data_IF_416135592532
#
_entry.id   IF_416135592532
#
_cell.length_a   1.000
_cell.length_b   1.000
_cell.length_c   1.000
_cell.angle_alpha   90.00
_cell.angle_beta   90.00
_cell.angle_gamma   90.00
#
_symmetry.space_group_name_H-M   'P 1'
#
loop_
_entity.id
_entity.type
_entity.pdbx_description
1 polymer ?
#
# COMPACT_ATOMS: atom_id res chain seq x y z
N UNK A 1 -31.53 -23.76 -1.34
CA UNK A 1 -31.44 -22.60 -1.02
C UNK A 1 -30.10 -22.29 0.20
N UNK A 2 -28.81 -21.76 -0.06
CA UNK A 2 -28.68 -21.14 1.14
C UNK A 2 -28.70 -20.34 2.44
N UNK A 3 -27.79 -20.42 3.32
CA UNK A 3 -28.23 -19.63 4.56
C UNK A 3 -27.82 -18.19 4.26
N UNK A 4 -28.42 -16.78 4.49
CA UNK A 4 -27.64 -15.58 4.16
C UNK A 4 -26.13 -15.53 4.90
N UNK A 5 -25.71 -16.68 5.78
CA UNK A 5 -24.58 -16.62 6.28
C UNK A 5 -23.18 -17.53 5.07
N UNK A 6 -23.85 -18.26 4.84
CA UNK A 6 -23.17 -19.55 4.05
C UNK A 6 -23.21 -18.61 2.67
N UNK A 7 -23.89 -17.82 1.89
CA UNK A 7 -23.68 -16.89 0.62
C UNK A 7 -23.01 -15.61 0.88
N UNK A 8 -22.70 -14.92 1.81
CA UNK A 8 -21.67 -14.48 2.40
C UNK A 8 -20.04 -14.77 2.91
N UNK A 9 -20.17 -15.93 3.00
CA UNK A 9 -19.04 -17.05 2.72
C UNK A 9 -18.72 -17.42 1.97
N UNK A 10 -19.48 -17.05 0.86
CA UNK A 10 -18.91 -17.60 -0.59
C UNK A 10 -18.64 -16.54 -1.66
N UNK A 11 -19.49 -15.81 -1.31
CA UNK A 11 -19.40 -14.07 -2.01
C UNK A 11 -17.75 -13.76 -1.43
N UNK A 12 -17.90 -14.01 -0.36
CA UNK A 12 -16.32 -13.03 0.32
C UNK A 12 -15.17 -13.98 0.72
N UNK A 13 -14.15 -14.59 -0.41
CA UNK A 13 -13.58 -15.79 0.42
C UNK A 13 -12.40 -15.27 1.37
N UNK A 14 -12.01 -13.94 1.92
CA UNK A 14 -11.48 -13.43 2.92
C UNK A 14 -12.21 -13.62 4.25
N UNK A 15 -11.99 -14.34 5.05
CA UNK A 15 -12.67 -14.20 6.12
C UNK A 15 -12.72 -13.15 7.02
N UNK A 16 -11.40 -12.01 6.56
CA UNK A 16 -12.15 -10.61 7.22
C UNK A 16 -12.68 -9.68 6.81
N UNK A 17 -13.25 -9.80 5.65
CA UNK A 17 -14.05 -9.23 4.65
C UNK A 17 -15.30 -10.22 5.06
N UNK A 18 -15.71 -11.63 5.10
CA UNK A 18 -16.70 -12.12 5.40
C UNK A 18 -17.51 -11.45 6.87
N UNK A 19 -16.56 -11.90 7.70
CA UNK A 19 -16.87 -11.35 9.33
C UNK A 19 -17.64 -10.17 9.53
N UNK A 20 -17.17 -8.98 8.25
CA UNK A 20 -17.32 -7.69 8.39
C UNK A 20 -18.62 -7.35 7.60
N UNK A 21 -18.60 -8.04 6.20
CA UNK A 21 -20.46 -8.29 5.69
C UNK A 21 -21.29 -9.09 6.45
N UNK A 22 -21.08 -10.33 7.26
CA UNK A 22 -21.94 -10.45 7.95
C UNK A 22 -22.40 -9.95 9.17
N UNK A 23 -21.74 -9.19 9.74
CA UNK A 23 -22.08 -8.04 10.54
C UNK A 23 -23.18 -6.87 9.99
N UNK A 24 -22.46 -6.65 9.24
CA UNK A 24 -23.58 -5.09 8.05
C UNK A 24 -24.93 -5.78 7.91
N UNK A 25 -24.62 -6.62 7.08
CA UNK A 25 -26.37 -7.53 6.66
C UNK A 25 -26.92 -8.12 7.93
N UNK A 26 -26.58 -8.42 8.63
CA UNK A 26 -26.98 -8.35 10.28
C UNK A 26 -28.37 -7.41 10.71
N UNK A 27 -28.36 -6.70 10.45
CA UNK A 27 -29.13 -5.31 10.88
C UNK A 27 -29.61 -4.72 9.59
N UNK A 28 -31.11 -4.91 9.47
CA UNK A 28 -31.76 -4.19 8.37
C UNK A 28 -31.68 -2.89 8.22
N UNK A 29 -32.59 -1.94 7.35
CA UNK A 29 -32.37 -0.98 7.27
C UNK A 29 -33.21 0.17 7.98
N UNK A 30 -34.74 -0.62 8.56
CA UNK A 30 -35.13 -0.29 9.62
C UNK A 30 -34.56 -1.02 11.16
N UNK A 31 -33.28 -0.87 11.18
CA UNK A 31 -32.94 -1.33 12.55
C UNK A 31 -32.84 -2.93 13.23
N UNK A 32 -33.83 -3.76 12.57
CA UNK A 32 -34.24 -4.50 13.01
C UNK A 32 -33.36 -6.14 12.93
N UNK A 33 -32.80 -6.58 13.51
CA UNK A 33 -32.16 -8.12 13.33
C UNK A 33 -32.55 -9.16 12.51
N UNK A 34 -31.81 -9.32 11.54
CA UNK A 34 -31.64 -10.63 10.34
C UNK A 34 -31.31 -11.68 11.29
N UNK A 35 -31.94 -12.74 10.92
CA UNK A 35 -31.52 -14.37 11.15
C UNK A 35 -30.70 -14.73 9.90
N UNK A 36 -29.83 -14.83 10.51
CA UNK A 36 -28.43 -15.47 9.09
C UNK A 36 -28.38 -16.05 9.05
N UNK A 37 -29.05 -17.46 9.33
CA UNK A 37 -28.87 -18.80 9.38
C UNK A 37 -30.35 -19.39 8.51
N UNK A 38 -31.41 -18.50 8.29
CA UNK A 38 -32.32 -19.05 8.05
C UNK A 38 -32.47 -18.88 5.82
N UNK A 39 -32.35 -20.05 5.62
CA UNK A 39 -32.20 -20.29 4.31
C UNK A 39 -33.54 -19.20 3.22
N UNK A 40 -32.83 -18.75 2.09
CA UNK A 40 -33.22 -17.52 1.49
C UNK A 40 -33.02 -17.80 -0.49
N UNK A 41 -33.40 -17.40 -0.78
CA UNK A 41 -33.84 -17.75 -2.77
C UNK A 41 -32.42 -16.72 -2.81
N UNK A 42 -31.58 -17.23 -3.90
CA UNK A 42 -29.79 -16.44 -4.09
C UNK A 42 -30.35 -15.16 -4.05
N UNK A 43 -31.40 -14.67 -4.93
CA UNK A 43 -31.46 -13.45 -5.39
C UNK A 43 -31.99 -12.36 -4.50
N UNK A 44 -32.45 -13.02 -2.91
CA UNK A 44 -33.20 -12.12 -2.01
C UNK A 44 -31.93 -11.94 -1.47
N UNK A 45 -30.77 -13.07 -1.19
CA UNK A 45 -29.52 -12.72 -0.69
C UNK A 45 -28.43 -12.08 -0.92
N UNK A 46 -28.77 -12.20 -2.42
CA UNK A 46 -28.17 -10.51 -3.19
C UNK A 46 -28.01 -9.32 -2.62
N UNK A 47 -29.45 -9.04 -3.30
CA UNK A 47 -30.41 -7.99 -2.42
C UNK A 47 -30.03 -7.59 -1.39
N UNK A 48 -29.46 -8.58 -0.39
CA UNK A 48 -29.15 -7.74 0.65
C UNK A 48 -28.15 -7.62 1.11
N UNK A 49 -27.21 -8.18 0.27
CA UNK A 49 -25.71 -7.61 0.74
C UNK A 49 -25.34 -6.61 -0.20
N UNK A 50 -26.69 -6.41 -1.20
CA UNK A 50 -26.28 -5.13 -2.28
C UNK A 50 -26.66 -3.60 -1.21
N UNK A 51 -27.17 -3.68 -0.53
CA UNK A 51 -27.91 -2.95 0.64
C UNK A 51 -26.70 -2.54 1.55
N UNK A 52 -25.80 -3.28 1.67
CA UNK A 52 -24.59 -2.74 2.69
C UNK A 52 -23.08 -2.92 2.39
N UNK A 53 -23.07 -3.58 0.50
CA UNK A 53 -21.52 -3.54 -0.08
C UNK A 53 -22.01 -2.56 -1.26
N UNK A 54 -21.52 -1.98 -1.71
CA UNK A 54 -21.46 -0.54 -2.60
C UNK A 54 -20.14 -1.06 -3.50
N UNK A 55 -20.58 -0.85 -4.73
CA UNK A 55 -19.26 -1.04 -6.10
C UNK A 55 -19.66 0.17 -6.35
N UNK A 56 -18.14 0.89 -7.55
CA UNK A 56 -18.42 2.40 -7.93
C UNK A 56 -19.14 1.91 -9.30
N UNK A 57 -19.84 2.73 -9.70
CA UNK A 57 -20.82 2.93 -10.87
C UNK A 57 -19.99 3.73 -11.76
N UNK A 58 -18.97 4.38 -12.03
CA UNK A 58 -18.11 4.65 -13.10
C UNK A 58 -16.69 4.43 -12.15
N UNK A 59 -15.86 5.00 -13.59
CA UNK A 59 -14.50 4.44 -13.22
C UNK A 59 -14.31 2.86 -14.07
N UNK A 60 -12.76 2.63 -13.64
CA UNK A 60 -12.41 1.34 -14.11
C UNK A 60 -12.69 0.47 -13.04
N UNK A 61 -12.33 0.89 -11.60
CA UNK A 61 -12.67 -0.08 -10.87
C UNK A 61 -13.67 -0.60 -10.06
N UNK A 62 -14.66 -0.79 -10.79
CA UNK A 62 -16.34 -1.20 -10.68
C UNK A 62 -16.13 -2.63 -10.21
N UNK A 63 -15.48 -3.43 -9.90
CA UNK A 63 -15.10 -4.38 -9.54
C UNK A 63 -14.67 -4.37 -7.96
N UNK A 64 -14.65 -2.99 -7.37
CA UNK A 64 -13.75 -3.21 -5.76
C UNK A 64 -15.18 -2.46 -4.60
N UNK A 65 -14.86 -3.44 -3.60
CA UNK A 65 -16.03 -3.28 -3.24
C UNK A 65 -15.94 -2.68 -1.96
N UNK A 66 -17.53 -1.59 -1.71
CA UNK A 66 -17.22 -1.29 -0.50
C UNK A 66 -18.20 -1.05 0.46
N UNK A 67 -17.58 -1.28 1.72
CA UNK A 67 -18.46 -1.25 2.96
C UNK A 67 -18.42 -0.14 3.75
N UNK A 68 -19.58 0.47 4.42
CA UNK A 68 -19.32 2.05 5.43
C UNK A 68 -19.52 3.06 4.51
N UNK A 69 -19.83 3.11 3.02
CA UNK A 69 -19.90 4.39 2.85
C UNK A 69 -21.25 4.69 2.02
N UNK A 70 -21.29 5.81 1.33
CA UNK A 70 -22.33 6.14 0.41
C UNK A 70 -22.25 6.21 -0.93
N UNK A 71 -22.87 6.00 -1.81
CA UNK A 71 -23.02 5.91 -3.21
C UNK A 71 -21.75 7.11 -3.62
N UNK A 72 -22.03 8.36 -3.66
CA UNK A 72 -21.35 9.31 -3.91
C UNK A 72 -19.84 9.41 -3.69
N UNK A 73 -19.62 8.51 -2.23
CA UNK A 73 -18.25 8.89 -1.86
C UNK A 73 -17.57 7.51 -2.36
N UNK A 74 -18.45 6.55 -2.71
CA UNK A 74 -17.78 5.28 -3.50
C UNK A 74 -17.22 5.96 -4.68
N UNK A 75 -18.08 5.87 -5.69
CA UNK A 75 -17.74 6.72 -7.00
C UNK A 75 -16.34 7.49 -6.90
N UNK A 76 -16.24 8.33 -5.87
CA UNK A 76 -15.09 9.39 -5.63
C UNK A 76 -13.51 8.37 -5.83
N UNK A 77 -14.11 7.27 -4.30
CA UNK A 77 -12.93 6.39 -4.58
C UNK A 77 -12.62 5.61 -5.71
N UNK A 78 -13.64 5.34 -6.43
CA UNK A 78 -13.41 4.51 -7.69
C UNK A 78 -12.21 5.53 -8.92
N UNK A 79 -12.68 6.66 -8.93
CA UNK A 79 -11.97 7.45 -9.64
C UNK A 79 -10.34 7.79 -8.62
N UNK A 80 -10.46 7.97 -7.47
CA UNK A 80 -9.36 8.05 -6.58
C UNK A 80 -8.17 6.99 -6.95
N UNK A 81 -8.82 5.62 -7.34
CA UNK A 81 -8.17 4.62 -7.25
C UNK A 81 -8.02 4.23 -8.82
N UNK A 82 -8.17 4.84 -10.06
CA UNK A 82 -8.08 5.36 -11.38
C UNK A 82 -6.95 5.98 -11.43
N UNK A 83 -7.06 7.25 -10.59
CA UNK A 83 -5.78 8.00 -10.38
C UNK A 83 -4.43 7.21 -9.46
N UNK A 84 -4.35 6.45 -8.35
CA UNK A 84 -3.70 5.84 -7.75
C UNK A 84 -3.09 4.67 -8.98
N UNK A 85 -3.61 4.20 -9.98
CA UNK A 85 -3.38 3.47 -11.29
C UNK A 85 -2.31 4.21 -12.14
N UNK A 86 -2.58 5.44 -12.72
CA UNK A 86 -2.09 6.46 -12.88
C UNK A 86 -0.73 7.00 -12.82
N UNK A 87 -0.69 7.08 -11.27
CA UNK A 87 0.18 7.64 -10.66
C UNK A 87 1.36 6.86 -10.73
N UNK A 88 1.07 5.19 -10.41
CA UNK A 88 2.03 3.91 -10.85
C UNK A 88 2.94 3.75 -11.63
N UNK A 89 1.68 3.91 -13.10
CA UNK A 89 1.86 3.72 -14.35
C UNK A 89 3.15 5.01 -14.92
N UNK A 90 2.81 6.07 -14.56
CA UNK A 90 3.74 7.41 -14.46
C UNK A 90 4.83 7.01 -14.24
N UNK A 91 4.72 6.54 -12.94
CA UNK A 91 6.37 6.64 -12.17
C UNK A 91 6.72 5.30 -12.35
N UNK A 92 6.16 3.76 -13.23
CA UNK A 92 6.74 3.21 -13.51
C UNK A 92 7.85 3.14 -14.80
N UNK A 93 7.18 4.10 -15.47
CA UNK A 93 8.16 4.45 -17.30
C UNK A 93 9.69 5.04 -16.29
N UNK A 94 9.28 5.76 -15.64
CA UNK A 94 10.68 6.76 -15.36
C UNK A 94 11.40 6.06 -13.86
N UNK A 95 11.07 4.50 -13.93
CA UNK A 95 12.45 4.00 -12.83
C UNK A 95 13.76 3.48 -13.36
N UNK A 96 14.96 3.97 -12.54
CA UNK A 96 15.91 3.78 -13.08
C UNK A 96 16.94 4.79 -14.27
N UNK A 97 15.60 5.76 -14.60
CA UNK A 97 16.23 7.01 -15.74
C UNK A 97 17.00 7.93 -14.80
N UNK A 98 18.12 8.18 -15.80
CA UNK A 98 19.27 9.22 -14.97
C UNK A 98 19.07 10.10 -15.93
N UNK A 99 19.00 11.26 -15.10
CA UNK A 99 19.47 12.66 -15.71
C UNK A 99 20.59 13.52 -15.53
N UNK A 100 21.32 13.46 -16.35
CA UNK A 100 22.78 14.63 -15.89
C UNK A 100 22.31 15.63 -16.23
N UNK A 101 22.35 17.36 -15.62
CA UNK A 101 23.12 17.27 -14.54
C UNK A 101 21.66 17.15 -13.20
N UNK A 102 21.54 16.54 -12.54
CA UNK A 102 20.73 16.27 -10.86
C UNK A 102 20.22 14.93 -10.43
N UNK A 103 19.66 15.15 -9.26
CA UNK A 103 18.72 14.29 -8.50
C UNK A 103 17.66 13.72 -9.31
N UNK A 104 17.49 12.36 -9.69
CA UNK A 104 16.34 12.44 -10.51
C UNK A 104 14.91 11.68 -9.27
N UNK A 105 13.96 12.25 -9.53
CA UNK A 105 12.95 11.62 -8.78
C UNK A 105 13.08 9.99 -8.09
N UNK A 106 13.42 9.07 -8.88
CA UNK A 106 14.11 7.95 -8.12
C UNK A 106 14.77 8.01 -7.55
N UNK A 107 16.36 9.02 -7.79
CA UNK A 107 17.27 9.10 -6.46
C UNK A 107 17.07 9.56 -5.34
N UNK A 108 15.89 10.77 -5.16
CA UNK A 108 15.15 11.12 -4.58
C UNK A 108 14.77 10.17 -3.16
N UNK A 109 13.74 9.36 -3.57
CA UNK A 109 12.76 8.37 -2.92
C UNK A 109 13.64 6.82 -2.75
N UNK A 110 14.81 6.14 -3.58
CA UNK A 110 15.59 4.94 -3.34
C UNK A 110 16.66 5.36 -3.42
N UNK A 111 17.45 6.20 -3.39
CA UNK A 111 18.69 6.77 -3.37
C UNK A 111 19.70 6.90 -4.19
N UNK A 112 20.42 7.36 -4.48
CA UNK A 112 21.17 7.51 -5.61
C UNK A 112 22.41 6.17 -6.00
N UNK A 113 22.65 6.57 -6.94
CA UNK A 113 23.75 5.60 -8.10
C UNK A 113 24.99 5.97 -7.15
N UNK A 114 26.01 5.15 -7.10
CA UNK A 114 26.87 5.26 -6.77
C UNK A 114 28.38 5.70 -8.15
N UNK A 115 28.38 7.09 -7.70
CA UNK A 115 29.16 8.06 -9.06
C UNK A 115 29.92 7.42 -9.66
N UNK A 116 30.85 6.27 -8.66
CA UNK A 116 32.49 5.78 -9.25
C UNK A 116 32.06 4.63 -9.42
N UNK A 117 32.26 3.73 -10.56
CA UNK A 117 32.79 2.77 -11.14
C UNK A 117 32.96 1.94 -10.13
N UNK A 118 32.68 1.35 -8.96
CA UNK A 118 32.59 0.27 -7.48
C UNK A 118 31.37 0.48 -6.61
N UNK A 119 29.83 0.22 -6.89
CA UNK A 119 29.66 -0.10 -5.70
C UNK A 119 29.97 -0.90 -4.82
N UNK A 120 29.96 -0.69 -3.58
CA UNK A 120 30.41 -1.73 -2.26
C UNK A 120 30.19 -3.42 -2.95
N UNK A 121 28.44 -3.32 -2.80
CA UNK A 121 28.20 -4.46 -3.67
C UNK A 121 28.66 -5.30 -5.06
N UNK A 122 29.08 -4.38 -5.47
CA UNK A 122 30.13 -4.78 -6.49
C UNK A 122 31.03 -5.09 -6.77
N UNK A 123 31.86 -4.35 -5.60
CA UNK A 123 33.42 -4.91 -5.11
C UNK A 123 33.75 -6.37 -4.57
N UNK A 124 32.16 -5.96 -3.48
CA UNK A 124 32.18 -7.63 -2.77
C UNK A 124 31.89 -8.56 -4.15
N UNK A 125 31.28 -8.46 -5.00
CA UNK A 125 30.65 -9.79 -5.99
C UNK A 125 31.68 -10.03 -6.62
N UNK A 126 32.48 -8.86 -7.02
CA UNK A 126 34.10 -9.13 -7.79
C UNK A 126 35.02 -9.86 -7.18
N UNK A 127 35.09 -9.46 -5.56
CA UNK A 127 36.10 -9.97 -5.15
C UNK A 127 35.66 -11.43 -4.82
N UNK A 128 34.42 -12.24 -5.01
CA UNK A 128 33.75 -13.46 -4.84
C UNK A 128 33.85 -14.02 -6.32
N UNK A 129 34.42 -13.66 -7.37
CA UNK A 129 34.54 -14.31 -8.65
C UNK A 129 33.01 -13.81 -9.45
N UNK A 130 32.54 -13.17 -9.06
CA UNK A 130 31.13 -13.26 -10.28
C UNK A 130 30.87 -11.22 -10.67
N UNK A 131 31.63 -11.87 -11.93
CA UNK A 131 31.79 -11.28 -12.77
C UNK A 131 30.59 -10.28 -13.37
N UNK A 132 29.41 -10.39 -13.01
CA UNK A 132 28.20 -10.23 -13.27
C UNK A 132 27.42 -9.41 -12.23
N UNK A 133 27.95 -9.31 -11.46
CA UNK A 133 27.86 -7.95 -9.94
C UNK A 133 27.30 -7.07 -9.97
N UNK A 134 25.81 -6.89 -10.31
CA UNK A 134 24.85 -5.87 -10.71
C UNK A 134 25.28 -4.98 -9.62
N UNK A 135 25.34 -3.54 -9.86
CA UNK A 135 24.84 -2.55 -9.23
C UNK A 135 24.03 -2.46 -8.13
N UNK A 136 24.45 -2.18 -7.04
CA UNK A 136 23.25 -2.20 -5.99
C UNK A 136 21.99 -1.29 -6.76
N UNK A 137 21.92 0.00 -7.53
CA UNK A 137 21.27 0.85 -8.08
C UNK A 137 20.72 -0.14 -9.20
N UNK A 138 21.08 -0.83 -9.71
CA UNK A 138 20.35 -1.45 -10.59
C UNK A 138 19.39 -2.62 -10.63
N UNK A 139 19.98 -3.23 -9.16
CA UNK A 139 19.02 -4.29 -8.90
C UNK A 139 17.82 -3.24 -8.02
N UNK A 140 18.00 -2.85 -7.38
CA UNK A 140 17.27 -1.40 -6.85
C UNK A 140 16.06 -1.03 -7.77
N UNK A 141 16.35 -0.65 -8.57
CA UNK A 141 15.78 -0.16 -9.76
C UNK A 141 14.94 -1.30 -11.00
N UNK A 142 15.15 -2.85 -10.83
CA UNK A 142 14.53 -3.75 -11.18
C UNK A 142 14.03 -3.98 -9.99
N UNK A 143 13.37 -4.03 -8.74
CA UNK A 143 13.30 -4.68 -7.73
C UNK A 143 11.45 -3.68 -8.20
N UNK A 144 12.15 -1.94 -7.79
CA UNK A 144 11.27 -1.11 -7.77
C UNK A 144 10.22 -1.00 -9.08
N UNK A 145 10.42 -1.81 -10.26
CA UNK A 145 9.97 -1.55 -11.50
C UNK A 145 8.73 -2.98 -11.39
N UNK A 146 9.31 -4.03 -10.98
CA UNK A 146 8.33 -5.47 -10.24
C UNK A 146 7.75 -4.67 -8.80
N UNK A 147 7.82 -3.88 -8.34
CA UNK A 147 7.15 -4.32 -7.19
C UNK A 147 5.85 -2.82 -7.93
N UNK A 148 6.20 -1.95 -8.47
CA UNK A 148 5.22 -0.98 -9.29
C UNK A 148 4.06 -1.59 -10.14
N UNK A 149 4.96 -3.05 -10.72
CA UNK A 149 3.69 -3.95 -11.71
C UNK A 149 2.93 -4.79 -10.86
N UNK A 150 3.32 -5.08 -10.04
CA UNK A 150 2.61 -5.50 -8.86
C UNK A 150 1.72 -4.92 -8.61
N UNK A 151 1.84 -3.64 -7.79
CA UNK A 151 0.85 -2.45 -7.19
C UNK A 151 0.04 -2.18 -8.22
N UNK A 152 0.19 -2.29 -9.51
CA UNK A 152 -0.73 -2.28 -10.62
C UNK A 152 -1.84 -3.10 -10.70
N UNK A 153 -1.04 -4.17 -10.99
CA UNK A 153 -1.98 -6.16 -10.52
C UNK A 153 -2.59 -5.95 -9.80
N UNK A 154 -2.47 -5.70 -8.75
CA UNK A 154 -3.23 -5.82 -7.49
C UNK A 154 -4.24 -4.76 -7.53
N UNK A 155 -4.29 -3.62 -8.02
CA UNK A 155 -5.23 -2.72 -8.16
C UNK A 155 -6.26 -2.72 -9.07
N UNK A 156 -6.13 -4.07 -10.00
CA UNK A 156 -7.23 -4.97 -10.49
C UNK A 156 -7.91 -5.81 -10.11
N UNK A 157 -7.21 -6.28 -9.11
CA UNK A 157 -7.63 -7.85 -8.15
C UNK A 157 -9.30 -7.49 -8.20
N UNK A 158 -9.89 -8.40 -8.60
CA UNK A 158 -11.63 -8.20 -8.22
C UNK A 158 -11.70 -8.87 -6.39
N UNK A 159 -10.69 -9.36 -5.51
CA UNK A 159 -10.37 -9.43 -4.14
C UNK A 159 -10.76 -8.42 -3.08
N UNK A 160 -10.73 -7.00 -4.01
CA UNK A 160 -10.73 -5.80 -3.14
C UNK A 160 -11.93 -5.81 -2.28
N UNK A 161 -11.62 -5.38 -0.99
CA UNK A 161 -12.95 -4.87 -0.44
C UNK A 161 -12.32 -3.21 0.27
N UNK A 162 -12.89 -2.37 0.40
CA UNK A 162 -12.42 -1.06 0.91
C UNK A 162 -13.60 -0.60 2.50
N UNK A 163 -12.94 -0.68 3.38
CA UNK A 163 -13.94 -0.34 4.05
C UNK A 163 -14.18 0.97 5.17
N UNK A 164 -15.00 1.13 5.48
CA UNK A 164 -14.80 2.60 6.42
C UNK A 164 -14.39 2.19 8.58
N UNK A 165 -13.24 2.51 8.65
CA UNK A 165 -12.75 2.32 10.02
C UNK A 165 -13.28 3.44 10.95
N UNK A 166 -13.54 3.29 12.54
CA UNK A 166 -13.61 4.51 13.02
C UNK A 166 -12.04 4.10 13.99
N UNK A 167 -11.34 3.50 14.01
CA UNK A 167 -9.88 3.01 14.40
C UNK A 167 -9.09 4.69 15.13
N UNK A 168 -8.82 5.25 16.02
CA UNK A 168 -8.18 6.73 15.89
C UNK A 168 -6.76 6.18 15.26
N UNK A 169 -6.21 7.45 14.50
CA UNK A 169 -4.77 7.93 14.37
C UNK A 169 -4.15 8.00 12.90
N UNK A 170 -5.18 6.38 12.37
CA UNK A 170 -4.60 5.65 11.07
C UNK A 170 -5.52 6.89 10.14
N UNK A 171 -5.12 7.06 8.74
CA UNK A 171 -5.26 7.28 7.47
C UNK A 171 -5.88 6.51 6.71
N UNK A 172 -5.33 5.01 6.69
CA UNK A 172 -5.57 3.88 5.97
C UNK A 172 -4.63 2.84 6.63
N UNK A 173 -5.06 1.85 6.46
CA UNK A 173 -4.42 0.48 6.62
C UNK A 173 -4.83 -0.74 5.78
N UNK A 174 -4.04 -1.52 5.45
CA UNK A 174 -3.91 -2.81 5.17
C UNK A 174 -4.63 -3.43 5.75
N UNK A 175 -5.39 -4.47 5.64
CA UNK A 175 -5.87 -5.26 6.75
C UNK A 175 -5.29 -6.88 6.35
N UNK A 176 -5.22 -7.85 6.90
CA UNK A 176 -5.44 -9.36 6.91
C UNK A 176 -4.43 -9.77 6.00
N UNK A 177 -3.00 -9.27 5.97
CA UNK A 177 -1.60 -9.38 5.30
C UNK A 177 -1.40 -9.73 4.18
N UNK A 178 -0.51 -10.94 3.92
CA UNK A 178 -0.67 -11.44 2.32
C UNK A 178 -1.88 -11.75 2.02
N UNK A 179 -2.15 -11.51 0.24
CA UNK A 179 -3.33 -11.57 -0.16
C UNK A 179 -4.66 -11.02 0.91
N UNK A 180 -4.81 -10.19 1.76
CA UNK A 180 -5.73 -9.54 2.46
C UNK A 180 -5.58 -8.49 1.64
N UNK A 181 -6.62 -8.39 0.63
CA UNK A 181 -7.22 -7.37 -0.37
C UNK A 181 -8.24 -6.90 0.32
N UNK A 182 -8.10 -6.33 1.86
CA UNK A 182 -8.79 -5.19 2.77
C UNK A 182 -8.14 -4.06 2.92
N UNK A 183 -8.76 -2.73 3.04
CA UNK A 183 -7.93 -1.57 2.98
C UNK A 183 -9.44 -1.05 4.50
N UNK A 184 -8.46 -0.19 5.64
CA UNK A 184 -9.39 0.66 6.58
C UNK A 184 -9.10 2.17 5.89
N UNK A 185 -10.13 3.14 5.73
CA UNK A 185 -10.02 4.04 5.39
C UNK A 185 -10.51 4.82 7.05
N UNK A 186 -9.64 5.46 7.76
CA UNK A 186 -9.62 5.47 9.14
C UNK A 186 -10.48 7.43 9.09
N UNK A 187 -10.21 8.19 10.43
CA UNK A 187 -10.40 9.36 10.56
C UNK A 187 -9.16 10.48 10.27
N UNK A 188 -8.24 9.21 9.97
CA UNK A 188 -6.27 10.07 9.90
C UNK A 188 -7.13 10.04 8.21
N UNK A 189 -7.77 9.83 7.23
CA UNK A 189 -7.64 9.88 6.15
C UNK A 189 -7.90 11.32 5.23
N UNK A 190 -7.00 11.90 4.33
CA UNK A 190 -7.20 13.68 3.87
C UNK A 190 -8.65 13.90 3.76
N UNK A 191 -8.92 15.07 3.97
CA UNK A 191 -10.28 15.84 4.35
C UNK A 191 -10.00 16.25 2.61
N UNK A 192 -11.20 16.69 1.68
CA UNK A 192 -11.75 17.59 0.60
C UNK A 192 -12.08 16.30 -0.33
N UNK A 193 -12.43 16.79 -1.31
CA UNK A 193 -12.47 16.32 -2.84
C UNK A 193 -11.21 15.45 -2.88
N UNK A 194 -11.66 13.65 -3.23
CA UNK A 194 -10.39 13.09 -3.79
C UNK A 194 -9.91 12.92 -4.92
N UNK A 195 -8.72 13.43 -4.88
CA UNK A 195 -7.48 13.75 -5.61
C UNK A 195 -6.03 13.11 -5.62
N UNK A 196 -5.30 13.47 -6.37
CA UNK A 196 -3.92 13.03 -6.33
C UNK A 196 -3.60 12.89 -5.06
N UNK A 197 -3.52 13.55 -4.15
CA UNK A 197 -3.12 13.65 -3.04
C UNK A 197 -3.91 12.28 -1.75
N UNK A 198 -5.27 12.36 -2.02
CA UNK A 198 -5.64 10.63 -1.44
C UNK A 198 -4.81 9.93 -2.19
N UNK A 199 -4.89 9.44 -3.59
CA UNK A 199 -4.47 8.53 -4.31
C UNK A 199 -3.34 7.96 -3.90
N UNK A 200 -2.27 8.91 -3.10
CA UNK A 200 -1.18 8.59 -3.20
C UNK A 200 -1.24 8.00 -1.60
N UNK A 201 -2.84 8.29 -0.62
CA UNK A 201 -2.31 7.37 0.77
C UNK A 201 -2.72 5.82 -0.14
N UNK A 202 -3.82 5.81 -1.35
CA UNK A 202 -3.76 4.49 -1.45
C UNK A 202 -3.21 3.77 -2.12
N UNK A 203 -1.83 4.38 -2.91
CA UNK A 203 -0.51 4.10 -3.29
C UNK A 203 -0.03 3.26 -2.25
N UNK A 204 0.68 4.32 -1.27
CA UNK A 204 1.48 3.69 0.37
C UNK A 204 0.31 2.25 0.95
N UNK A 205 -1.00 2.50 0.76
CA UNK A 205 -1.59 0.69 1.50
C UNK A 205 -1.81 -0.15 0.45
N UNK A 206 -1.39 0.20 -1.08
CA UNK A 206 -1.32 -1.18 -1.91
C UNK A 206 0.16 -1.61 -1.77
N UNK A 207 0.65 -0.89 -1.46
CA UNK A 207 2.33 -1.06 -1.34
C UNK A 207 2.63 -2.32 0.22
N UNK A 208 1.67 -1.98 0.77
CA UNK A 208 1.95 -3.08 1.58
C UNK A 208 1.54 -4.73 1.94
N UNK A 209 0.75 -4.91 0.34
CA UNK A 209 0.64 -6.20 -0.14
C UNK A 209 1.52 -6.46 -0.34
N UNK A 210 2.59 -7.98 -0.12
CA UNK A 210 3.83 -8.45 -0.19
C UNK A 210 4.41 -7.68 -0.47
N UNK A 211 4.70 -6.52 1.04
CA UNK A 211 5.45 -5.32 0.97
C UNK A 211 6.79 -5.84 2.36
N UNK A 212 6.81 -4.92 3.05
CA UNK A 212 8.53 -5.52 4.14
C UNK A 212 7.29 -6.32 5.25
N UNK A 213 6.20 -6.19 5.47
CA UNK A 213 5.66 -7.24 6.94
C UNK A 213 5.50 -8.86 6.09
N UNK A 214 4.96 -8.98 5.03
CA UNK A 214 4.93 -9.86 4.20
C UNK A 214 6.19 -11.20 3.74
N UNK A 215 7.26 -10.06 3.37
CA UNK A 215 8.35 -10.51 3.20
C UNK A 215 9.00 -11.02 4.63
N UNK A 216 9.04 -10.28 5.78
CA UNK A 216 9.12 -10.87 6.83
C UNK A 216 8.41 -12.05 7.63
N UNK A 217 7.22 -12.56 7.12
CA UNK A 217 6.08 -13.12 7.86
C UNK A 217 6.88 -14.42 6.78
N UNK A 218 7.25 -14.31 5.59
CA UNK A 218 7.27 -15.82 4.56
C UNK A 218 9.08 -15.97 4.41
N UNK A 219 9.55 -15.42 5.42
CA UNK A 219 11.46 -15.44 5.26
C UNK A 219 11.70 -16.12 5.91
N UNK A 220 11.81 -17.46 4.80
CA UNK A 220 12.98 -18.94 5.30
C UNK A 220 14.28 -17.94 5.46
N UNK A 221 14.60 -17.89 6.60
CA UNK A 221 16.15 -17.06 6.98
C UNK A 221 17.36 -16.81 5.69
N UNK A 222 17.23 -18.11 4.84
CA UNK A 222 18.49 -17.92 3.78
C UNK A 222 17.67 -16.83 2.99
N UNK A 223 16.14 -16.56 2.66
CA UNK A 223 16.27 -14.93 1.58
C UNK A 223 16.68 -13.97 2.26
N UNK A 224 16.84 -13.47 3.95
CA UNK A 224 17.42 -12.98 4.67
C UNK A 224 19.06 -12.84 4.24
N UNK A 225 19.60 -14.43 4.37
CA UNK A 225 21.28 -14.29 4.20
C UNK A 225 21.64 -14.01 2.86
N UNK A 226 20.83 -14.51 1.77
CA UNK A 226 21.11 -14.15 0.41
C UNK A 226 20.34 -12.60 -0.22
N UNK A 227 19.74 -11.94 0.41
CA UNK A 227 19.08 -10.66 0.29
C UNK A 227 20.67 -9.40 1.02
N UNK A 228 21.54 -10.48 1.60
CA UNK A 228 23.25 -9.74 1.76
C UNK A 228 22.48 -8.69 3.29
N UNK A 229 21.61 -9.23 4.17
CA UNK A 229 22.07 -8.59 5.34
C UNK A 229 23.21 -9.33 5.90
N UNK A 230 24.39 -8.60 4.98
CA UNK A 230 25.75 -8.85 5.53
C UNK A 230 25.16 -6.98 6.64
N UNK A 231 25.25 -7.29 7.89
CA UNK A 231 25.51 -6.27 8.19
C UNK A 231 26.94 -6.02 8.08
N UNK A 232 26.83 -4.71 7.14
CA UNK A 232 28.21 -4.13 7.25
C UNK A 232 28.05 -3.79 8.51
N UNK A 233 29.03 -3.87 10.13
CA UNK A 233 28.76 -3.64 11.25
C UNK A 233 29.22 -2.02 10.99
N UNK A 234 28.37 -1.28 10.02
CA UNK A 234 28.24 -0.06 11.08
C UNK A 234 27.15 -0.06 11.73
N UNK A 235 27.29 0.39 13.22
CA UNK A 235 27.20 -0.16 14.46
C UNK A 235 25.97 0.76 14.96
N UNK A 236 24.72 0.96 14.21
CA UNK A 236 24.24 1.92 14.48
C UNK A 236 22.53 1.40 13.47
N UNK A 237 22.74 0.00 13.03
CA UNK A 237 21.25 -0.54 12.77
C UNK A 237 20.35 -1.23 13.52
N UNK A 238 19.71 -1.42 14.47
CA UNK A 238 18.95 -1.85 14.89
C UNK A 238 18.36 -3.18 14.46
N UNK A 239 18.56 -4.37 14.71
CA UNK A 239 18.26 -5.63 14.37
C UNK A 239 16.73 -5.64 14.53
N UNK A 240 16.31 -6.21 13.58
CA UNK A 240 14.86 -6.55 13.93
C UNK A 240 14.24 -8.11 13.78
N UNK A 241 14.53 -8.51 15.14
CA UNK A 241 13.68 -10.04 15.77
C UNK A 241 12.97 -10.32 15.89
N UNK A 242 11.52 -9.65 15.92
CA UNK A 242 10.32 -10.04 16.23
C UNK A 242 9.11 -8.72 15.93
N UNK A 243 8.17 -9.09 15.60
CA UNK A 243 7.36 -8.27 15.30
C UNK A 243 6.51 -7.37 16.22
N UNK A 244 7.25 -8.03 17.43
CA UNK A 244 7.29 -6.77 18.73
C UNK A 244 8.17 -5.42 18.26
N UNK A 245 7.36 -4.40 18.78
CA UNK A 245 7.95 -2.90 18.59
C UNK A 245 9.87 -2.81 18.30
N UNK A 246 10.09 -2.49 17.06
CA UNK A 246 11.29 -2.13 16.71
C UNK A 246 12.33 -1.87 17.64
N UNK A 247 13.46 -2.37 18.06
CA UNK A 247 14.05 -1.80 19.17
C UNK A 247 14.45 -0.30 19.37
N UNK A 248 15.87 0.23 19.53
CA UNK A 248 16.08 1.57 20.91
C UNK A 248 15.85 2.54 19.67
N UNK A 249 15.51 2.68 18.38
CA UNK A 249 15.07 3.82 17.26
C UNK A 249 13.26 4.07 17.57
N UNK A 250 12.79 3.49 19.09
CA UNK A 250 11.46 3.95 19.51
C UNK A 250 11.17 5.18 20.00
N UNK A 251 12.56 6.03 20.28
CA UNK A 251 12.52 7.11 20.78
C UNK A 251 12.19 8.34 19.92
N UNK A 252 11.97 7.87 18.71
CA UNK A 252 11.91 8.92 17.56
C UNK A 252 11.05 8.11 16.49
N UNK A 253 9.88 7.68 16.86
CA UNK A 253 7.94 7.47 16.21
C UNK A 253 8.35 6.38 15.15
N UNK A 254 7.80 5.43 14.81
CA UNK A 254 7.47 4.89 13.76
C UNK A 254 8.11 4.64 12.36
N UNK A 255 7.38 3.71 11.92
CA UNK A 255 7.99 3.35 10.10
C UNK A 255 8.24 4.78 9.62
N UNK A 256 8.95 4.58 8.82
CA UNK A 256 10.03 5.72 7.90
C UNK A 256 8.73 6.42 7.53
N UNK A 257 7.95 7.30 7.70
CA UNK A 257 6.79 7.96 7.21
C UNK A 257 6.88 9.34 7.18
N UNK A 258 6.39 9.96 6.03
CA UNK A 258 6.38 11.34 5.39
C UNK A 258 7.97 11.41 4.70
N UNK A 259 7.99 12.83 3.84
CA UNK A 259 8.76 13.03 2.72
C UNK A 259 10.09 13.13 3.79
N UNK A 260 10.13 13.45 4.49
CA UNK A 260 11.65 13.75 5.07
C UNK A 260 11.84 12.90 5.57
N UNK A 261 11.40 11.49 6.21
CA UNK A 261 12.38 10.41 6.57
C UNK A 261 12.33 9.24 5.24
N UNK A 262 11.36 9.55 4.23
CA UNK A 262 12.06 8.81 3.23
C UNK A 262 13.55 9.19 2.36
N UNK A 263 13.51 10.56 2.27
CA UNK A 263 14.52 10.82 2.09
C UNK A 263 15.94 10.80 2.99
N UNK A 264 16.07 11.11 4.26
CA UNK A 264 16.77 10.04 5.10
C UNK A 264 17.26 8.85 4.56
N UNK A 265 16.12 7.95 4.68
CA UNK A 265 16.25 6.53 4.01
C UNK A 265 16.87 6.52 2.87
N UNK A 266 16.67 7.28 1.80
CA UNK A 266 17.36 6.59 0.38
C UNK A 266 18.74 7.21 0.79
N UNK A 267 19.25 8.36 1.59
CA UNK A 267 20.73 8.98 1.66
C UNK A 267 21.33 8.13 2.73
N UNK A 268 20.62 7.58 3.87
CA UNK A 268 21.60 6.75 4.72
C UNK A 268 21.26 5.00 4.36
N UNK A 269 20.30 4.79 3.76
CA UNK A 269 19.82 3.16 4.04
C UNK A 269 19.30 2.78 3.01
N UNK A 270 20.04 3.32 1.51
CA UNK A 270 18.72 3.03 -0.01
C UNK A 270 18.52 1.54 -0.48
N UNK A 271 19.52 0.81 0.34
CA UNK A 271 18.49 -0.27 0.05
C UNK A 271 17.20 -0.97 0.45
N UNK A 272 16.90 0.00 2.10
CA UNK A 272 15.89 -0.34 2.80
C UNK A 272 14.88 0.14 2.02
N UNK A 273 14.55 1.32 1.39
CA UNK A 273 13.79 1.97 0.19
C UNK A 273 12.76 1.32 -0.06
N UNK A 274 13.22 0.45 -1.16
CA UNK A 274 12.95 -0.51 -2.12
C UNK A 274 11.13 -0.98 -0.99
N UNK A 275 11.43 -1.37 0.02
CA UNK A 275 10.60 -1.60 1.51
C UNK A 275 9.67 -1.13 1.97
N UNK A 276 10.26 0.36 2.03
CA UNK A 276 9.35 1.60 2.61
C UNK A 276 8.15 1.94 1.59
N UNK A 277 7.17 1.52 1.84
CA UNK A 277 5.71 1.94 0.98
C UNK A 277 5.61 3.22 0.69
N UNK A 278 5.66 4.30 1.92
CA UNK A 278 6.54 5.94 1.74
C UNK A 278 6.77 6.10 0.60
N UNK A 279 8.46 5.26 0.24
CA UNK A 279 9.21 5.74 -0.89
C UNK A 279 8.36 5.45 -2.47
N UNK A 280 7.55 4.73 -2.14
CA UNK A 280 7.02 4.78 -3.57
C UNK A 280 5.94 5.55 -4.20
N UNK A 281 5.10 5.86 -2.12
CA UNK A 281 3.94 7.40 -2.46
C UNK A 281 4.20 8.68 -2.68
N UNK A 282 5.96 9.29 -2.45
CA UNK A 282 6.71 10.32 -2.59
C UNK A 282 7.69 10.19 -4.17
N UNK A 283 7.64 9.03 -4.61
CA UNK A 283 8.28 8.52 -6.03
C UNK A 283 6.99 9.31 -6.88
N UNK A 284 5.98 8.45 -6.95
CA UNK A 284 4.74 8.66 -8.03
C UNK A 284 4.39 10.60 -7.16
N UNK A 285 3.87 11.25 -6.25
CA UNK A 285 3.75 12.60 -6.09
C UNK A 285 4.99 13.50 -6.66
N UNK A 286 6.00 13.14 -7.22
CA UNK A 286 6.86 13.54 -7.36
C UNK A 286 6.45 14.20 -9.37
N UNK A 287 5.85 13.31 -9.92
CA UNK A 287 5.78 13.43 -11.03
C UNK A 287 4.07 14.30 -11.54
N UNK A 288 3.06 14.39 -10.07
CA UNK A 288 1.84 14.91 -10.12
C UNK A 288 1.78 16.26 -9.23
N UNK A 289 3.35 16.93 -8.77
CA UNK A 289 3.59 17.93 -7.73
C UNK A 289 2.12 19.09 -7.36
N UNK A 290 2.11 19.68 -8.55
CA UNK A 290 1.23 20.75 -8.62
C UNK A 290 -0.57 19.90 -7.91
N UNK A 291 -0.80 19.01 -8.54
CA UNK A 291 -2.09 18.51 -7.89
C UNK A 291 -2.32 18.01 -6.70
N UNK A 292 -0.39 17.38 -6.30
CA UNK A 292 -0.80 16.84 -4.22
C UNK A 292 -0.44 17.99 -3.89
N UNK A 293 0.02 19.54 -4.61
CA UNK A 293 0.26 20.16 -3.33
C UNK A 293 -1.07 21.09 -3.24
N UNK A 294 -2.14 20.92 -4.13
CA UNK A 294 -3.53 21.59 -4.36
C UNK A 294 -4.23 20.94 -3.26
N UNK A 295 -4.31 19.41 -3.37
CA UNK A 295 -4.96 18.48 -2.14
C UNK A 295 -4.41 18.95 -1.07
N UNK A 296 -3.09 18.95 -0.53
CA UNK A 296 -2.65 19.25 0.20
C UNK A 296 -2.86 20.94 1.21
N UNK A 297 -3.24 21.71 0.37
CA UNK A 297 -3.65 23.10 0.88
C UNK A 297 -5.04 22.79 0.94
N UNK A 298 -5.60 22.26 0.58
CA UNK A 298 -7.46 22.00 0.52
C UNK A 298 -7.19 21.18 2.04
N UNK A 299 -6.53 19.93 1.87
CA UNK A 299 -6.98 19.23 3.39
C UNK A 299 -6.86 20.22 4.74
N UNK A 300 -5.37 21.16 4.57
CA UNK A 300 -4.85 21.86 5.77
C UNK A 300 -6.47 22.51 6.30
N UNK A 301 -6.67 23.45 5.17
CA UNK A 301 -7.98 24.57 4.77
C UNK A 301 -9.03 23.65 6.15
N UNK A 302 -9.55 22.60 5.51
CA UNK A 302 -10.51 21.79 6.07
C UNK A 302 -10.10 20.99 7.70
N UNK A 303 -8.91 21.31 8.32
CA UNK A 303 -8.30 20.78 9.68
C UNK A 303 -9.25 21.62 10.65
N UNK A 304 -9.52 21.51 11.88
CA UNK A 304 -9.75 22.45 13.07
C UNK A 304 -9.20 23.23 13.78
N UNK A 305 -8.94 24.54 13.43
CA UNK A 305 -7.74 24.99 14.29
C UNK A 305 -7.74 24.98 15.46
#
# INVERSE_FOLDING_TARGET
MPSLFEYVREQFPIKLQADKVSNGVRTAPDGSKRNLSENRPVAECERIVAEVVLKPTVGNHRHIRFFGFDQPRVNEFGACLDLAARMLAEARRHVGLHTWPGKTNFEAAFGSRAWHGMSTTRKAGLARGNANAESGFASRSAYVRTKIDQMIADLASESWMIYKSYEAGDAAALKGGRGGYLMAIGPGFPRGALGHFHAGVLVHEVGHNLGLADVCGTCHRLLLDGAHFTPYADANIPQCSSNNTHGPMMAAGGHFIGSKQTTRLAEHHKNATVYNTDSYRWYCYAFFKNEVASGIAEHKRLLPA
#
